data_IF_704695047435
#
_entry.id   IF_704695047435
#
_cell.length_a   1.000
_cell.length_b   1.000
_cell.length_c   1.000
_cell.angle_alpha   90.00
_cell.angle_beta   90.00
_cell.angle_gamma   90.00
#
_symmetry.space_group_name_H-M   'P 1'
#
loop_
_entity.id
_entity.type
_entity.pdbx_description
1 polymer ?
#
# COMPACT_ATOMS: atom_id res chain seq x y z
N UNK A 1 6.24 -9.82 -21.55
CA UNK A 1 6.42 -8.61 -21.22
C UNK A 1 5.53 -8.40 -20.78
N UNK A 2 4.36 -8.43 -21.13
CA UNK A 2 2.82 -7.85 -20.71
C UNK A 2 2.70 -8.03 -19.23
N UNK A 3 3.18 -9.75 -18.59
CA UNK A 3 2.74 -9.93 -17.30
C UNK A 3 3.20 -9.14 -16.21
N UNK A 4 4.54 -8.85 -16.62
CA UNK A 4 5.43 -7.75 -15.76
C UNK A 4 4.83 -6.81 -15.56
N UNK A 5 4.45 -5.97 -16.69
CA UNK A 5 4.03 -4.70 -16.71
C UNK A 5 3.00 -4.56 -15.82
N UNK A 6 1.69 -5.55 -16.19
CA UNK A 6 0.64 -5.25 -15.93
C UNK A 6 0.59 -5.75 -13.95
N UNK A 7 1.90 -6.48 -13.55
CA UNK A 7 2.07 -7.36 -11.91
C UNK A 7 2.30 -5.32 -11.53
N UNK A 8 2.98 -4.64 -11.78
CA UNK A 8 3.52 -3.77 -11.44
C UNK A 8 2.49 -2.61 -11.37
N UNK A 9 1.91 -2.51 -12.03
CA UNK A 9 0.48 -1.97 -12.19
C UNK A 9 -0.38 -1.82 -11.36
N UNK A 10 -0.60 -3.28 -11.03
CA UNK A 10 -1.61 -3.79 -9.72
C UNK A 10 -0.97 -3.28 -8.30
N UNK A 11 0.53 -3.65 -8.24
CA UNK A 11 1.55 -3.45 -6.85
C UNK A 11 1.03 -1.89 -6.75
N UNK A 12 1.05 -0.76 -7.55
CA UNK A 12 0.86 0.28 -7.71
C UNK A 12 -0.52 0.89 -7.34
N UNK A 13 -1.48 0.63 -7.80
CA UNK A 13 -3.17 0.94 -7.78
C UNK A 13 -3.11 0.58 -5.72
N UNK A 14 -2.47 -0.91 -5.89
CA UNK A 14 -2.68 -0.69 -4.32
C UNK A 14 -2.50 0.58 -3.06
N UNK A 15 -1.68 1.14 -3.45
CA UNK A 15 -1.02 2.22 -2.90
C UNK A 15 -2.14 3.89 -3.48
N UNK A 16 -2.43 3.19 -3.89
CA UNK A 16 -3.91 4.77 -4.71
C UNK A 16 -4.63 4.41 -3.79
N UNK A 17 -5.16 6.17 -2.94
CA UNK A 17 -6.11 6.64 -1.96
C UNK A 17 -7.20 5.73 -1.94
N UNK A 18 -7.69 4.82 -0.61
CA UNK A 18 -8.82 4.45 -0.76
C UNK A 18 -9.32 2.78 -1.82
N UNK A 19 -7.90 2.95 -3.17
CA UNK A 19 -8.28 1.55 -3.93
C UNK A 19 -7.57 0.23 -3.51
N UNK A 20 -6.58 0.74 -2.59
CA UNK A 20 -6.49 -0.99 -1.57
C UNK A 20 -7.28 -1.65 -1.31
N UNK A 21 -8.52 -1.11 -0.71
CA UNK A 21 -9.44 -2.07 -0.54
C UNK A 21 -10.46 -2.79 -1.59
N UNK A 22 -10.56 -2.29 -3.04
CA UNK A 22 -11.05 -2.39 -3.87
C UNK A 22 -10.09 -3.70 -4.38
N UNK A 23 -8.98 -3.50 -4.74
CA UNK A 23 -8.56 -4.35 -5.16
C UNK A 23 -7.75 -5.71 -4.25
N UNK A 24 -8.24 -5.56 -3.07
CA UNK A 24 -7.99 -6.53 -2.09
C UNK A 24 -9.46 -7.58 -2.06
N UNK A 25 -10.42 -6.98 -2.92
CA UNK A 25 -11.70 -7.84 -3.24
C UNK A 25 -11.99 -7.95 -4.74
N UNK A 26 -10.81 -7.13 -5.83
CA UNK A 26 -11.24 -7.78 -7.44
C UNK A 26 -10.09 -8.84 -7.80
N UNK A 27 -9.18 -8.59 -6.80
CA UNK A 27 -8.09 -9.39 -7.26
C UNK A 27 -7.90 -10.90 -6.55
N UNK A 28 -8.56 -12.07 -6.71
CA UNK A 28 -8.33 -13.67 -6.22
C UNK A 28 -7.43 -14.27 -6.26
N UNK A 29 -6.45 -13.83 -7.27
CA UNK A 29 -5.28 -14.71 -7.16
C UNK A 29 -4.02 -13.84 -7.05
N UNK A 30 -3.33 -13.66 -5.90
CA UNK A 30 -2.51 -12.58 -5.20
C UNK A 30 -1.03 -13.06 -4.96
N UNK A 31 -0.36 -12.47 -5.53
CA UNK A 31 1.06 -12.64 -5.53
C UNK A 31 1.45 -11.89 -4.14
N UNK A 32 2.42 -12.81 -3.49
CA UNK A 32 2.93 -12.59 -2.01
C UNK A 32 3.16 -11.14 -1.96
N UNK A 33 4.31 -10.69 -2.79
CA UNK A 33 3.70 -8.84 -3.02
C UNK A 33 2.96 -8.24 -3.14
N UNK A 34 2.00 -8.38 -3.78
CA UNK A 34 0.70 -7.94 -3.91
C UNK A 34 -0.25 -7.21 -2.03
N UNK A 35 0.06 -9.14 -1.88
CA UNK A 35 -0.67 -9.36 -0.13
C UNK A 35 -0.13 -8.50 0.64
N UNK A 36 1.66 -8.03 0.38
CA UNK A 36 2.08 -7.33 1.04
C UNK A 36 1.78 -6.19 0.83
N UNK A 37 1.60 -5.28 -0.10
CA UNK A 37 1.63 -4.02 -0.14
C UNK A 37 0.13 -3.56 -0.42
N UNK A 38 -0.73 -4.33 -0.07
CA UNK A 38 -2.24 -4.18 0.32
C UNK A 38 -2.16 -4.16 1.96
N UNK A 39 -1.48 -5.03 2.40
CA UNK A 39 -1.52 -4.48 3.94
C UNK A 39 -1.01 -3.52 4.58
N UNK A 40 0.53 -2.97 3.87
CA UNK A 40 1.00 -1.57 3.77
C UNK A 40 0.06 -0.34 3.54
N UNK A 41 -0.58 -0.33 2.62
CA UNK A 41 -1.35 0.62 1.92
C UNK A 41 -2.96 0.23 2.67
N UNK A 42 -3.62 -0.63 4.00
CA UNK A 42 -4.42 -0.58 4.67
C UNK A 42 -3.70 0.25 5.59
N UNK A 43 -2.53 -0.22 6.38
CA UNK A 43 -1.95 0.21 7.58
C UNK A 43 -1.55 1.77 7.17
N UNK A 44 -1.31 2.41 6.25
CA UNK A 44 -0.83 3.71 5.84
C UNK A 44 -2.27 3.93 5.63
N UNK A 45 -3.36 3.81 5.46
CA UNK A 45 -5.05 4.27 5.69
C UNK A 45 -5.57 4.46 6.74
N UNK A 46 -4.83 3.39 7.60
CA UNK A 46 -5.34 3.41 9.09
C UNK A 46 -4.27 5.01 9.83
N UNK A 47 -3.36 4.94 9.94
CA UNK A 47 -2.23 6.27 10.38
C UNK A 47 -2.99 6.96 10.15
N UNK A 48 -3.39 7.45 8.59
CA UNK A 48 -4.11 8.83 7.97
C UNK A 48 -4.96 9.10 9.04
N UNK A 49 -6.16 7.95 8.87
CA UNK A 49 -7.19 8.08 9.89
C UNK A 49 -7.26 8.52 11.32
N UNK A 50 -6.48 8.11 12.15
CA UNK A 50 -5.38 8.22 13.44
C UNK A 50 -5.06 9.73 13.34
N UNK A 51 -4.54 9.89 12.65
CA UNK A 51 -3.14 10.95 12.73
C UNK A 51 -4.52 12.37 12.43
N UNK A 52 -5.19 12.06 10.99
CA UNK A 52 -6.56 13.26 10.81
C UNK A 52 -7.12 13.39 12.29
N UNK A 53 -7.41 12.62 13.14
CA UNK A 53 -8.31 12.79 14.65
C UNK A 53 -6.95 13.50 15.18
N UNK A 54 -5.85 13.41 15.27
CA UNK A 54 -5.22 13.78 16.34
C UNK A 54 -4.64 15.48 16.13
N UNK A 55 -4.84 15.65 14.14
CA UNK A 55 -3.93 16.81 13.58
C UNK A 55 -4.86 17.48 13.03
N UNK A 56 -4.71 18.66 12.29
CA UNK A 56 -5.69 19.12 11.12
C UNK A 56 -5.69 17.85 10.03
N UNK A 57 -6.89 17.59 9.73
CA UNK A 57 -7.58 16.73 8.40
C UNK A 57 -6.52 16.72 7.12
N UNK A 58 -6.88 18.45 7.20
CA UNK A 58 -6.22 18.64 5.84
C UNK A 58 -4.46 18.17 5.51
N UNK A 59 -3.59 18.29 6.90
CA UNK A 59 -2.26 17.80 7.24
C UNK A 59 -2.07 16.50 6.82
N UNK A 60 -2.81 15.81 7.66
CA UNK A 60 -2.70 14.36 7.73
C UNK A 60 -3.41 13.42 6.04
N UNK A 61 -3.67 14.86 5.40
CA UNK A 61 -4.13 13.97 3.97
C UNK A 61 -3.03 14.37 3.17
N UNK A 62 -2.60 16.04 3.15
CA UNK A 62 -1.22 15.85 2.41
C UNK A 62 0.26 14.88 2.64
N UNK A 63 0.61 14.27 3.73
CA UNK A 63 1.28 13.21 4.37
C UNK A 63 1.13 11.61 3.54
N UNK A 64 -0.30 11.72 3.51
CA UNK A 64 -0.83 10.12 3.14
C UNK A 64 -0.77 10.66 1.94
N UNK A 65 -1.01 11.20 1.01
CA UNK A 65 -1.03 11.64 -0.16
C UNK A 65 0.37 11.22 -0.58
N UNK A 66 1.47 11.89 0.04
CA UNK A 66 2.88 11.94 -0.25
C UNK A 66 3.85 10.42 -0.40
N UNK A 67 3.06 9.84 0.70
CA UNK A 67 3.40 8.67 1.32
C UNK A 67 3.00 7.56 0.14
N UNK A 68 1.60 7.62 0.17
CA UNK A 68 0.52 7.01 -1.21
C UNK A 68 1.41 7.19 -2.23
N UNK A 69 1.68 8.23 -3.34
CA UNK A 69 2.98 8.36 -4.08
C UNK A 69 4.12 7.77 -4.31
N UNK A 70 4.77 7.56 -3.07
CA UNK A 70 6.04 7.18 -2.40
C UNK A 70 6.43 6.17 -2.70
N UNK A 71 5.31 5.18 -2.08
CA UNK A 71 5.32 3.38 -1.93
C UNK A 71 4.22 3.37 -3.58
N UNK A 72 3.92 3.66 -4.18
CA UNK A 72 3.26 3.46 -5.21
C UNK A 72 4.11 3.65 -6.42
N UNK A 73 5.31 4.49 -5.96
CA UNK A 73 6.51 4.31 -7.10
C UNK A 73 7.15 3.49 -6.99
N UNK A 74 7.63 2.96 -5.89
CA UNK A 74 8.10 1.91 -5.65
C UNK A 74 7.86 0.57 -5.78
N UNK A 75 6.33 0.74 -5.53
CA UNK A 75 5.84 -0.76 -6.04
C UNK A 75 5.85 -1.16 -7.55
N UNK A 76 5.99 0.43 -8.06
CA UNK A 76 5.75 0.72 -9.93
C UNK A 76 6.91 0.11 -10.38
N UNK A 77 8.40 0.46 -9.79
CA UNK A 77 9.57 -0.03 -10.21
C UNK A 77 10.00 -1.58 -10.31
N UNK A 78 9.29 -1.82 -8.90
CA UNK A 78 9.07 -3.71 -8.47
C UNK A 78 10.04 -3.58 -7.34
N UNK A 79 10.60 -2.32 -6.55
CA UNK A 79 11.64 -2.22 -5.68
C UNK A 79 10.27 -3.01 -4.32
N UNK A 80 10.78 -4.06 -3.55
CA UNK A 80 10.47 -4.32 -2.04
C UNK A 80 10.39 -3.11 -1.02
N UNK A 81 9.00 -2.64 -0.55
CA UNK A 81 8.62 -1.92 0.03
C UNK A 81 9.24 -2.78 1.70
N UNK A 82 10.56 -2.33 1.79
CA UNK A 82 10.80 -3.57 3.07
C UNK A 82 10.70 -2.60 5.03
N UNK A 83 9.25 -2.64 5.28
CA UNK A 83 9.36 -2.37 6.52
C UNK A 83 9.67 -3.09 7.42
N UNK A 84 10.58 -3.60 8.35
CA UNK A 84 11.24 -4.44 8.96
C UNK A 84 10.17 -4.62 9.89
N UNK A 85 9.88 -3.59 10.89
CA UNK A 85 9.28 -3.49 12.17
C UNK A 85 7.82 -4.04 11.19
N UNK A 86 6.81 -3.66 10.32
CA UNK A 86 5.60 -3.98 9.78
C UNK A 86 5.63 -5.43 9.85
N UNK A 87 6.87 -6.14 8.76
CA UNK A 87 7.30 -7.36 8.09
C UNK A 87 7.31 -8.09 9.29
N UNK A 88 8.12 -7.93 10.25
CA UNK A 88 7.89 -8.61 11.64
C UNK A 88 6.53 -8.72 12.86
N UNK A 89 5.72 -7.57 12.11
CA UNK A 89 4.76 -7.69 13.40
C UNK A 89 3.31 -8.34 12.10
N UNK A 90 3.16 -7.37 10.83
CA UNK A 90 1.79 -8.18 10.41
C UNK A 90 2.24 -9.51 9.13
N UNK A 91 3.76 -9.95 8.82
CA UNK A 91 3.62 -10.82 7.39
C UNK A 91 4.28 -11.74 8.49
N UNK A 92 4.73 -11.88 9.12
CA UNK A 92 6.33 -13.05 9.76
C UNK A 92 5.52 -14.08 10.93
N UNK A 93 3.59 -13.85 10.44
CA UNK A 93 2.79 -15.07 11.01
C UNK A 93 2.61 -16.13 10.16
N UNK A 94 3.69 -16.60 9.61
CA UNK A 94 3.42 -17.83 8.70
C UNK A 94 4.35 -18.62 8.80
#
# INVERSE_FOLDING_TARGET
MTDKKNERIKNTMCFVPFFSIVIYFLEKDKSERMNKNIIYSIILLVFFILFGLITKFFLGFIFYILFSVYFGYKAYIGEDIDVKFLDDLFIKKK
#
